data_IF_788421438672
#
_entry.id   IF_788421438672
#
_cell.length_a   1.000
_cell.length_b   1.000
_cell.length_c   1.000
_cell.angle_alpha   90.00
_cell.angle_beta   90.00
_cell.angle_gamma   90.00
#
_symmetry.space_group_name_H-M   'P 1'
#
loop_
_entity.id
_entity.type
_entity.pdbx_description
1 polymer ?
#
# COMPACT_ATOMS: atom_id res chain seq x y z
N UNK A 1 -10.38 -19.47 -4.36
CA UNK A 1 -8.83 -19.24 -4.96
C UNK A 1 -9.29 -18.30 -6.14
N UNK A 2 -9.03 -17.04 -5.80
CA UNK A 2 -9.10 -15.90 -6.76
C UNK A 2 -8.22 -16.23 -7.87
N UNK A 3 -7.53 -16.36 -8.98
CA UNK A 3 -6.56 -15.86 -9.78
C UNK A 3 -6.45 -14.26 -10.36
N UNK A 4 -5.83 -13.99 -9.76
CA UNK A 4 -5.42 -12.16 -9.95
C UNK A 4 -5.10 -12.41 -11.50
N UNK A 5 -5.54 -11.87 -12.77
CA UNK A 5 -5.20 -11.38 -14.35
C UNK A 5 -3.69 -10.80 -14.40
N UNK A 6 -2.91 -10.89 -14.72
CA UNK A 6 -1.42 -10.58 -14.97
C UNK A 6 -1.65 -8.78 -15.19
N UNK A 7 -2.73 -8.37 -16.10
CA UNK A 7 -2.54 -7.00 -16.01
C UNK A 7 -3.35 -6.61 -14.99
N UNK A 8 -4.37 -7.00 -13.89
CA UNK A 8 -4.42 -6.18 -12.62
C UNK A 8 -2.81 -6.13 -11.88
N UNK A 9 -2.60 -7.41 -12.01
CA UNK A 9 -0.99 -6.99 -11.01
C UNK A 9 0.10 -6.23 -11.17
N UNK A 10 0.05 -5.74 -12.57
CA UNK A 10 0.84 -4.80 -13.62
C UNK A 10 0.41 -3.45 -13.31
N UNK A 11 -1.09 -3.57 -13.38
CA UNK A 11 -1.17 -1.90 -13.60
C UNK A 11 -2.14 -1.57 -12.12
N UNK A 12 -2.40 -2.86 -11.59
CA UNK A 12 -3.14 -2.69 -9.93
C UNK A 12 -2.06 -2.54 -8.95
N UNK A 13 -1.55 -3.53 -8.39
CA UNK A 13 -1.15 -4.25 -7.00
C UNK A 13 0.02 -3.51 -7.04
N UNK A 14 1.39 -3.30 -8.44
CA UNK A 14 2.37 -2.73 -8.33
C UNK A 14 2.42 -1.69 -8.24
N UNK A 15 1.62 -0.79 -8.98
CA UNK A 15 1.32 0.40 -8.56
C UNK A 15 0.73 0.74 -7.36
N UNK A 16 -0.13 0.42 -6.52
CA UNK A 16 -0.87 0.34 -5.56
C UNK A 16 0.68 0.44 -4.32
N UNK A 17 1.17 -0.76 -4.51
CA UNK A 17 2.63 -1.04 -3.10
C UNK A 17 3.76 -0.03 -3.29
N UNK A 18 3.55 0.59 -4.26
CA UNK A 18 4.62 1.81 -4.85
C UNK A 18 3.95 2.76 -3.92
N UNK A 19 2.38 3.45 -4.12
CA UNK A 19 2.05 4.34 -3.72
C UNK A 19 2.11 4.07 -2.28
N UNK A 20 1.45 3.18 -2.00
CA UNK A 20 1.83 2.62 -0.30
C UNK A 20 3.34 2.84 0.64
N UNK A 21 3.71 2.56 0.02
CA UNK A 21 5.56 2.60 0.55
C UNK A 21 6.00 4.03 0.42
N UNK A 22 5.82 4.61 -0.52
CA UNK A 22 6.16 6.18 -0.86
C UNK A 22 5.03 6.79 0.27
N UNK A 23 4.21 6.93 0.38
CA UNK A 23 3.43 7.53 0.95
C UNK A 23 3.29 7.22 2.96
N UNK A 24 3.54 6.20 2.76
CA UNK A 24 3.77 5.70 4.45
C UNK A 24 5.20 6.28 4.53
N UNK A 25 6.30 5.99 4.14
CA UNK A 25 7.31 6.73 4.35
C UNK A 25 8.06 8.08 4.47
N UNK A 26 6.75 8.83 3.60
CA UNK A 26 6.80 10.34 3.34
C UNK A 26 6.08 11.10 4.62
N UNK A 27 5.02 10.27 4.77
CA UNK A 27 4.11 10.64 5.88
C UNK A 27 4.89 10.75 7.53
N UNK A 28 6.23 9.53 7.42
CA UNK A 28 7.21 9.89 8.19
C UNK A 28 8.49 10.23 8.20
N UNK A 29 8.02 11.46 7.32
CA UNK A 29 9.26 12.70 6.96
C UNK A 29 10.80 11.89 6.40
N UNK A 30 10.54 10.58 5.55
CA UNK A 30 11.47 9.86 5.18
C UNK A 30 11.43 9.83 3.71
N UNK A 31 12.32 10.06 2.65
CA UNK A 31 12.24 10.02 1.11
C UNK A 31 13.01 8.70 1.02
N UNK A 32 12.36 7.75 0.39
CA UNK A 32 13.23 6.86 0.15
C UNK A 32 13.30 7.49 -1.76
N UNK A 33 14.56 6.40 -2.20
CA UNK A 33 15.09 6.87 -3.75
C UNK A 33 13.89 6.58 -4.44
N UNK A 34 13.44 6.56 -5.53
CA UNK A 34 12.54 5.64 -6.46
C UNK A 34 12.92 4.86 -6.42
N UNK A 35 13.92 4.39 -7.16
CA UNK A 35 14.71 3.01 -7.48
C UNK A 35 14.08 1.76 -6.40
N UNK A 36 14.54 2.51 -5.06
CA UNK A 36 13.93 1.52 -3.82
C UNK A 36 12.66 1.10 -3.58
N UNK A 37 11.61 2.61 -3.72
CA UNK A 37 10.48 1.64 -4.05
C UNK A 37 9.29 1.11 -5.05
N UNK A 38 10.58 1.58 -6.38
CA UNK A 38 10.02 0.72 -7.31
C UNK A 38 9.98 -1.12 -7.13
N UNK A 39 11.33 -1.43 -6.66
CA UNK A 39 11.89 -2.82 -6.11
C UNK A 39 10.93 -2.85 -5.34
N UNK A 40 10.32 -2.58 -4.03
CA UNK A 40 9.73 -2.97 -3.34
C UNK A 40 8.20 -3.38 -3.68
N UNK A 41 7.64 -2.05 -4.59
CA UNK A 41 6.20 -2.49 -5.40
C UNK A 41 6.38 -3.73 -6.15
N UNK A 42 7.63 -3.90 -7.25
CA UNK A 42 7.54 -5.10 -7.82
C UNK A 42 7.63 -6.14 -7.29
N UNK A 43 8.26 -6.79 -6.28
CA UNK A 43 8.17 -7.81 -5.42
C UNK A 43 6.74 -7.78 -4.53
N UNK A 44 6.20 -6.62 -4.01
CA UNK A 44 5.21 -7.04 -3.34
C UNK A 44 3.76 -7.36 -4.79
N UNK A 45 3.72 -6.95 -5.35
CA UNK A 45 2.81 -7.10 -6.51
C UNK A 45 3.47 -8.64 -6.81
N UNK A 46 4.38 -9.18 -7.28
CA UNK A 46 4.27 -10.72 -7.59
C UNK A 46 4.40 -11.62 -6.13
N UNK A 47 4.86 -11.30 -5.30
CA UNK A 47 3.92 -11.67 -3.87
C UNK A 47 2.57 -11.88 -4.01
N UNK A 48 2.23 -10.55 -4.32
CA UNK A 48 0.68 -10.48 -4.17
C UNK A 48 -0.59 -11.68 -5.12
N UNK A 49 0.43 -11.65 -6.32
CA UNK A 49 -0.30 -12.69 -7.24
C UNK A 49 -0.13 -14.43 -6.89
N UNK A 50 1.06 -14.66 -5.81
CA UNK A 50 1.37 -15.95 -5.15
C UNK A 50 0.31 -15.95 -4.21
N UNK A 51 0.45 -15.03 -2.77
CA UNK A 51 -0.59 -15.22 -1.78
C UNK A 51 -2.01 -15.58 -2.02
N UNK A 52 -2.36 -14.46 -2.81
CA UNK A 52 -3.81 -14.74 -3.25
C UNK A 52 -4.44 -16.13 -4.45
N UNK A 53 -3.32 -17.00 -4.77
CA UNK A 53 -3.36 -17.95 -5.27
C UNK A 53 -3.47 -18.97 -4.16
N UNK A 54 -3.04 -19.03 -3.27
CA UNK A 54 -2.43 -19.71 -2.49
C UNK A 54 -3.65 -20.04 -0.99
N UNK A 55 -3.73 -18.49 -0.75
CA UNK A 55 -4.36 -18.09 0.44
C UNK A 55 -5.98 -17.64 -0.27
N UNK A 56 -6.79 -17.75 0.80
CA UNK A 56 -8.29 -17.47 0.64
C UNK A 56 -8.64 -16.27 1.24
N UNK A 57 -9.65 -15.74 1.01
CA UNK A 57 -10.16 -14.30 1.39
C UNK A 57 -10.06 -14.54 3.29
N UNK A 58 -8.99 -13.50 3.62
CA UNK A 58 -8.69 -12.96 5.07
C UNK A 58 -7.23 -13.22 5.49
N UNK A 59 -6.92 -14.38 5.38
CA UNK A 59 -5.51 -14.86 5.89
C UNK A 59 -4.73 -13.85 4.87
N UNK A 60 -4.79 -13.86 3.48
CA UNK A 60 -3.85 -13.03 2.75
C UNK A 60 -3.45 -12.11 3.01
N UNK A 61 -4.84 -11.09 3.77
CA UNK A 61 -4.56 -9.97 3.93
C UNK A 61 -2.77 -9.85 4.92
N UNK A 62 -2.99 -10.60 6.47
CA UNK A 62 -1.85 -10.55 6.95
C UNK A 62 -0.59 -11.13 6.43
N UNK A 63 -0.23 -12.28 5.39
CA UNK A 63 0.68 -12.45 4.40
C UNK A 63 1.00 -11.28 3.61
N UNK A 64 0.53 -10.26 2.88
CA UNK A 64 0.59 -8.96 2.36
C UNK A 64 1.71 -8.11 3.50
N UNK A 65 0.32 -7.88 4.76
CA UNK A 65 1.36 -6.83 5.57
C UNK A 65 3.04 -7.00 5.84
N UNK A 66 3.27 -8.55 6.17
CA UNK A 66 3.99 -9.36 6.45
C UNK A 66 4.85 -9.18 5.55
N UNK A 67 4.67 -9.74 4.57
CA UNK A 67 5.97 -9.43 3.24
C UNK A 67 5.95 -8.33 2.91
N UNK A 68 5.41 -6.99 3.11
CA UNK A 68 5.02 -5.70 2.47
C UNK A 68 6.01 -4.77 3.57
N UNK A 69 6.19 -5.42 4.88
CA UNK A 69 7.01 -5.16 6.08
C UNK A 69 8.19 -5.49 5.75
N UNK A 70 8.55 -6.73 5.17
CA UNK A 70 9.61 -7.35 5.02
C UNK A 70 10.51 -6.87 3.92
N UNK A 71 10.05 -6.72 2.50
CA UNK A 71 10.66 -6.14 1.62
C UNK A 71 10.88 -4.66 1.90
N UNK A 72 9.99 -4.05 2.52
CA UNK A 72 10.06 -2.34 3.12
C UNK A 72 11.08 -2.05 3.68
N UNK A 73 11.55 -3.03 4.61
CA UNK A 73 12.56 -3.03 5.72
C UNK A 73 14.25 -3.21 5.20
N UNK A 74 13.99 -4.48 4.46
CA UNK A 74 15.51 -4.83 3.71
C UNK A 74 15.66 -4.39 2.72
N UNK A 75 14.83 -3.31 1.98
CA UNK A 75 15.52 -2.81 0.42
C UNK A 75 15.10 -0.89 0.84
N UNK A 76 14.40 -0.65 1.64
CA UNK A 76 14.42 0.57 2.38
C UNK A 76 15.36 1.17 3.25
N UNK A 77 16.02 -0.44 4.22
CA UNK A 77 16.79 0.27 5.21
C UNK A 77 16.41 1.29 6.50
N UNK A 78 15.18 1.39 6.27
CA UNK A 78 14.58 2.05 7.77
C UNK A 78 14.62 0.55 8.91
N UNK A 79 14.80 1.28 10.07
CA UNK A 79 14.19 1.05 11.60
C UNK A 79 13.05 -0.29 11.49
N UNK A 80 13.13 -1.12 12.15
CA UNK A 80 12.20 -1.94 11.88
C UNK A 80 10.42 -1.21 12.62
N UNK A 81 11.06 -0.35 14.08
CA UNK A 81 9.27 0.05 14.02
C UNK A 81 9.09 1.45 13.45
N UNK A 82 9.51 1.98 12.16
CA UNK A 82 9.55 2.81 11.45
C UNK A 82 8.76 2.35 10.05
N UNK A 83 9.16 1.12 9.65
CA UNK A 83 9.20 0.25 8.38
C UNK A 83 7.38 -0.24 9.03
N UNK A 84 7.52 -0.60 10.05
CA UNK A 84 5.88 -1.27 10.63
C UNK A 84 4.76 -0.10 10.39
N UNK A 85 5.34 1.30 11.32
CA UNK A 85 4.59 1.99 11.01
C UNK A 85 4.32 2.80 9.91
N UNK A 86 5.11 3.01 8.83
CA UNK A 86 4.73 3.45 8.06
C UNK A 86 3.99 2.48 6.84
N UNK A 87 4.07 1.16 6.86
CA UNK A 87 3.34 0.43 5.95
C UNK A 87 2.13 0.49 6.90
N UNK A 88 1.87 0.05 8.14
CA UNK A 88 0.72 0.17 8.58
C UNK A 88 -0.17 1.55 8.38
N UNK A 89 0.26 2.78 8.61
CA UNK A 89 -0.11 3.60 7.85
C UNK A 89 -0.90 3.83 6.42
N UNK A 90 -0.29 3.39 5.68
CA UNK A 90 -0.80 3.51 4.13
C UNK A 90 -1.60 2.42 4.10
N UNK A 91 -1.41 0.82 4.85
CA UNK A 91 -2.98 0.19 5.26
C UNK A 91 -4.26 1.21 5.34
N UNK A 92 -3.94 1.58 6.30
CA UNK A 92 -5.08 2.44 7.30
C UNK A 92 -5.51 3.40 6.31
N UNK A 93 -5.20 4.12 5.37
CA UNK A 93 -5.68 5.13 3.74
C UNK A 93 -5.95 4.24 3.33
N UNK A 94 -5.69 2.50 2.94
CA UNK A 94 -6.02 2.16 1.74
C UNK A 94 -7.51 1.81 2.41
N UNK A 95 -7.83 1.27 3.71
CA UNK A 95 -8.97 0.81 4.41
C UNK A 95 -10.15 1.84 4.95
N UNK A 96 -9.48 2.66 5.05
CA UNK A 96 -10.67 4.11 5.45
C UNK A 96 -11.43 4.15 4.38
N UNK A 97 -10.50 4.22 2.94
CA UNK A 97 -11.53 4.58 1.46
C UNK A 97 -11.96 3.34 0.76
N UNK A 98 -11.31 2.07 1.46
CA UNK A 98 -11.81 0.92 0.88
C UNK A 98 -13.62 0.10 1.11
N UNK A 99 -13.12 0.51 2.45
CA UNK A 99 -14.12 -0.17 3.22
C UNK A 99 -15.68 0.65 3.63
N UNK A 100 -15.40 1.87 3.41
CA UNK A 100 -16.70 2.79 2.97
C UNK A 100 -17.27 2.56 1.80
N UNK A 101 -16.38 2.39 0.53
CA UNK A 101 -17.13 1.83 -0.28
C UNK A 101 -17.53 0.77 -0.83
N UNK A 102 -16.91 -0.23 -0.12
CA UNK A 102 -17.34 -1.90 0.04
C UNK A 102 -19.32 -1.92 0.98
N UNK A 103 -18.96 -0.96 1.86
CA UNK A 103 -20.32 -1.25 2.81
C UNK A 103 -21.59 0.00 2.35
N UNK A 104 -21.13 0.80 1.99
CA UNK A 104 -22.23 1.83 1.16
C UNK A 104 -21.86 1.76 -0.25
N UNK A 105 -21.37 1.45 -0.73
CA UNK A 105 -21.63 1.58 -2.39
C UNK A 105 -22.00 0.09 -2.76
N UNK A 106 -22.94 -0.45 -1.70
CA UNK A 106 -23.78 -1.55 -2.60
C UNK A 106 -22.96 -2.56 -3.60
N UNK A 107 -21.51 -2.79 -3.39
CA UNK A 107 -20.93 -3.35 -4.71
C UNK A 107 -20.60 -4.76 -4.10
N UNK A 108 -21.53 -5.68 -5.30
CA UNK A 108 -20.77 -6.87 -5.21
C UNK A 108 -19.84 -7.46 -5.41
N UNK A 109 -19.45 -7.72 -4.32
CA UNK A 109 -17.34 -8.60 -4.63
C UNK A 109 -17.47 -9.53 -5.50
N UNK A 110 -18.26 -10.21 -5.81
CA UNK A 110 -18.40 -11.47 -6.82
C UNK A 110 -18.47 -10.54 -8.15
N UNK A 111 -19.21 -10.15 -8.13
CA UNK A 111 -19.08 -9.19 -9.54
C UNK A 111 -17.87 -8.37 -10.20
N UNK A 112 -17.40 -7.32 -9.21
CA UNK A 112 -16.01 -6.78 -9.04
C UNK A 112 -15.17 -7.45 -9.36
N UNK A 113 -15.41 -8.64 -8.84
CA UNK A 113 -13.64 -9.89 -9.19
C UNK A 113 -13.93 -10.02 -10.53
N UNK A 114 -14.99 -10.72 -11.34
CA UNK A 114 -15.27 -10.94 -12.61
C UNK A 114 -14.85 -10.39 -13.49
N UNK A 115 -14.16 -9.43 -13.66
CA UNK A 115 -13.71 -8.62 -14.51
C UNK A 115 -12.43 -7.72 -14.34
N UNK A 116 -11.57 -7.88 -14.43
CA UNK A 116 -10.15 -7.06 -14.81
C UNK A 116 -10.20 -5.74 -14.86
N UNK A 117 -11.08 -5.25 -15.76
CA UNK A 117 -10.95 -3.65 -15.64
C UNK A 117 -11.98 -3.15 -14.39
N UNK A 118 -13.00 -3.62 -13.58
CA UNK A 118 -13.86 -3.07 -13.03
C UNK A 118 -12.83 -3.39 -11.38
N UNK A 119 -12.13 -4.54 -11.44
CA UNK A 119 -11.05 -4.29 -10.18
C UNK A 119 -9.80 -3.70 -9.88
N UNK A 120 -9.34 -3.19 -11.32
CA UNK A 120 -8.80 -1.52 -11.74
C UNK A 120 -9.45 -0.31 -11.42
N UNK A 121 -10.48 -0.28 -11.63
CA UNK A 121 -11.14 0.97 -11.38
C UNK A 121 -11.37 1.21 -9.86
N UNK A 122 -11.35 -0.38 -9.55
CA UNK A 122 -11.90 -0.01 -7.53
C UNK A 122 -10.81 0.39 -7.11
N UNK A 123 -9.70 0.39 -7.35
CA UNK A 123 -8.43 1.06 -6.82
C UNK A 123 -8.01 2.26 -7.08
N UNK A 124 -8.55 2.88 -7.78
CA UNK A 124 -8.38 4.33 -8.35
C UNK A 124 -8.56 5.20 -6.93
N UNK A 125 -9.64 4.98 -6.57
CA UNK A 125 -10.28 5.80 -5.09
C UNK A 125 -8.49 5.76 -4.08
N UNK A 126 -8.34 4.65 -3.58
CA UNK A 126 -7.14 5.39 -2.99
C UNK A 126 -6.04 5.40 -3.63
N UNK A 127 -6.05 4.88 -4.79
CA UNK A 127 -4.35 5.14 -5.44
C UNK A 127 -3.91 6.90 -5.75
N UNK A 128 -5.70 8.16 -5.78
CA UNK A 128 -5.37 9.25 -6.39
C UNK A 128 -5.44 9.67 -4.77
N UNK A 129 -5.79 8.89 -3.72
CA UNK A 129 -5.82 9.67 -2.17
C UNK A 129 -4.20 9.50 -1.70
N UNK A 130 -3.37 8.49 -2.21
CA UNK A 130 -2.33 7.99 -1.80
C UNK A 130 -1.38 9.04 -2.77
N UNK A 131 -1.55 8.86 -4.04
CA UNK A 131 -0.95 10.29 -5.05
C UNK A 131 -0.85 11.36 -4.41
N UNK A 132 -2.11 11.89 -3.85
CA UNK A 132 -2.25 13.43 -2.82
C UNK A 132 -1.21 13.55 -1.90
N UNK A 133 -1.55 12.60 -0.95
CA UNK A 133 -0.55 12.40 -0.23
C UNK A 133 0.70 12.65 -0.57
N UNK A 134 1.63 11.59 -1.23
CA UNK A 134 2.70 11.87 -1.81
C UNK A 134 3.01 13.31 -2.08
N UNK A 135 2.09 14.07 -2.94
CA UNK A 135 2.30 15.22 -3.53
C UNK A 135 2.07 16.26 -2.54
N UNK A 136 1.53 16.57 -1.68
CA UNK A 136 1.41 17.29 -0.37
C UNK A 136 2.72 17.15 0.65
N UNK A 137 3.09 15.99 0.92
CA UNK A 137 4.33 15.42 1.79
C UNK A 137 5.56 15.68 0.50
N UNK A 138 5.56 15.79 -0.22
CA UNK A 138 7.06 16.13 -1.06
C UNK A 138 6.88 17.80 -1.57
N UNK A 139 5.78 18.39 -1.89
CA UNK A 139 5.64 19.72 -2.43
C UNK A 139 5.55 21.13 -1.06
N UNK A 140 4.67 20.52 0.27
CA UNK A 140 4.78 21.24 1.43
C UNK A 140 5.66 20.93 2.78
N UNK A 141 6.69 19.92 2.53
CA UNK A 141 7.15 18.94 3.36
C UNK A 141 6.08 18.84 4.58
N UNK A 142 4.84 18.57 4.40
CA UNK A 142 3.83 18.27 5.40
C UNK A 142 4.92 16.47 6.09
N UNK A 143 5.14 16.52 6.62
CA UNK A 143 4.93 15.30 7.60
C UNK A 143 4.27 14.58 8.93
N UNK A 144 3.90 13.63 9.69
CA UNK A 144 3.58 13.81 10.92
C UNK A 144 4.48 13.78 12.21
N UNK A 145 5.89 13.46 11.81
CA UNK A 145 6.98 13.77 12.60
C UNK A 145 7.25 15.31 13.32
N UNK A 146 7.07 16.27 12.08
CA UNK A 146 6.92 17.41 12.43
C UNK A 146 6.12 18.02 13.55
N UNK A 147 4.41 17.02 13.51
CA UNK A 147 3.44 17.82 13.77
C UNK A 147 3.46 16.84 15.80
N UNK A 148 3.85 15.61 15.33
CA UNK A 148 3.93 15.00 16.96
C UNK A 148 5.34 14.43 17.14
N UNK A 149 5.94 15.14 17.97
CA UNK A 149 7.37 14.91 18.89
C UNK A 149 7.46 14.18 19.29
N UNK A 150 6.36 12.38 19.67
CA UNK A 150 7.05 11.21 20.33
C UNK A 150 7.35 10.40 18.92
N UNK A 151 6.96 10.72 17.35
CA UNK A 151 7.51 9.93 16.57
C UNK A 151 8.82 10.36 16.18
N UNK A 152 9.54 11.82 16.67
CA UNK A 152 11.02 11.21 16.41
C UNK A 152 11.72 10.10 17.23
N UNK A 153 11.09 9.63 18.63
CA UNK A 153 11.61 8.58 18.91
C UNK A 153 11.73 7.38 18.36
N UNK A 154 10.64 7.14 17.39
CA UNK A 154 10.41 6.10 16.63
C UNK A 154 11.06 6.03 15.52
N UNK A 155 11.00 6.87 15.12
CA UNK A 155 12.26 7.35 13.28
C UNK A 155 13.51 7.62 13.31
N UNK A 156 14.01 8.16 14.37
CA UNK A 156 15.31 7.98 15.30
C UNK A 156 15.80 6.86 15.27
#
# INVERSE_FOLDING_TARGET
MDRMPINVVVLGSIPEAMLMVWAGFLLLGIKPPLRRILMVGVLQGISSYFIRRYFDFGPHIVAHMVTFIFYSYVIIRANIPTTVLAIALAFTVVVMVEGPLLIFGNINIAYMLSSSWKRLLFFLPHEILLGLIIYFCSRKEISLVKEFGFLKKIVG
#
